data_IF_047102469157
#
_entry.id   IF_047102469157
#
_cell.length_a   1.000
_cell.length_b   1.000
_cell.length_c   1.000
_cell.angle_alpha   90.00
_cell.angle_beta   90.00
_cell.angle_gamma   90.00
#
_symmetry.space_group_name_H-M   'P 1'
#
loop_
_entity.id
_entity.type
_entity.pdbx_description
1 polymer ?
#
# COMPACT_ATOMS: atom_id res chain seq x y z
N UNK A 1 16.28 -16.58 -2.70
CA UNK A 1 15.84 -15.37 -2.51
C UNK A 1 14.70 -15.86 -3.98
N UNK A 2 13.29 -15.28 -2.91
CA UNK A 2 11.87 -15.41 -4.08
C UNK A 2 12.43 -14.17 -4.12
N UNK A 3 11.91 -13.97 -6.01
CA UNK A 3 11.29 -12.56 -6.37
C UNK A 3 10.57 -11.81 -5.82
N UNK A 4 10.29 -10.69 -5.73
CA UNK A 4 9.33 -10.19 -5.24
C UNK A 4 8.27 -9.94 -6.66
N UNK A 5 7.09 -9.95 -6.54
CA UNK A 5 6.02 -9.72 -7.39
C UNK A 5 6.08 -8.69 -7.91
N UNK A 6 6.15 -8.29 -9.40
CA UNK A 6 6.28 -6.88 -9.95
C UNK A 6 4.51 -6.44 -9.09
N UNK A 7 3.98 -7.19 -9.58
CA UNK A 7 2.33 -6.55 -9.15
C UNK A 7 2.47 -5.88 -8.06
N UNK A 8 3.26 -6.80 -6.85
CA UNK A 8 2.78 -5.97 -5.20
C UNK A 8 4.11 -5.38 -4.90
N UNK A 9 4.74 -5.11 -5.80
CA UNK A 9 6.27 -4.02 -5.70
C UNK A 9 5.79 -2.89 -6.38
N UNK A 10 4.95 -2.49 -7.32
CA UNK A 10 4.51 -1.45 -7.68
C UNK A 10 2.99 -0.97 -6.70
N UNK A 11 2.46 -2.25 -6.46
CA UNK A 11 1.55 -1.32 -5.37
C UNK A 11 1.93 -0.49 -4.77
N UNK A 12 3.07 -1.65 -3.53
CA UNK A 12 3.67 -1.23 -2.59
C UNK A 12 4.21 0.07 -2.67
N UNK A 13 5.34 0.57 -3.95
CA UNK A 13 5.65 1.86 -4.14
C UNK A 13 4.53 2.80 -4.33
N UNK A 14 3.19 2.37 -4.80
CA UNK A 14 1.80 3.69 -4.85
C UNK A 14 1.61 3.83 -3.21
N UNK A 15 1.66 2.94 -2.81
CA UNK A 15 1.36 2.92 -1.10
C UNK A 15 2.07 3.85 -0.55
N UNK A 16 3.63 3.43 -0.66
CA UNK A 16 4.85 4.74 -0.14
C UNK A 16 4.49 5.84 -0.46
N UNK A 17 4.25 6.34 -2.26
CA UNK A 17 4.42 7.54 -2.69
C UNK A 17 3.28 8.71 -2.00
N UNK A 18 1.82 7.57 -2.24
CA UNK A 18 1.00 8.62 -1.50
C UNK A 18 0.90 8.59 0.25
N UNK A 19 1.49 7.75 0.66
CA UNK A 19 1.66 7.79 2.33
C UNK A 19 2.82 9.44 2.65
N UNK A 20 3.50 9.19 1.66
CA UNK A 20 4.80 10.17 1.78
C UNK A 20 4.28 11.42 1.33
N UNK A 21 3.73 11.83 0.13
CA UNK A 21 2.86 12.48 -0.25
C UNK A 21 1.99 13.53 1.06
N UNK A 22 1.32 12.33 1.80
CA UNK A 22 0.35 12.66 3.14
C UNK A 22 0.88 13.47 4.14
N UNK A 23 2.05 12.97 4.32
CA UNK A 23 3.00 13.55 5.46
C UNK A 23 2.70 12.46 6.37
N UNK A 24 2.56 11.10 6.41
CA UNK A 24 2.39 10.00 7.09
C UNK A 24 3.45 9.05 7.46
N UNK A 25 3.96 8.74 8.53
CA UNK A 25 4.40 7.52 8.86
C UNK A 25 3.79 6.38 8.34
N UNK A 26 4.74 5.26 8.57
CA UNK A 26 3.33 4.11 8.40
C UNK A 26 2.61 3.37 9.54
N UNK A 27 3.06 4.34 10.42
CA UNK A 27 2.71 4.10 11.56
C UNK A 27 1.04 4.75 11.96
N UNK A 28 0.86 5.40 11.31
CA UNK A 28 0.18 6.86 11.07
C UNK A 28 -1.15 6.12 9.92
N UNK A 29 -0.48 5.69 9.12
CA UNK A 29 -1.05 5.21 7.89
C UNK A 29 -2.31 3.70 8.23
N UNK A 30 -1.61 2.74 9.00
CA UNK A 30 -1.62 1.84 9.61
C UNK A 30 -2.85 2.21 10.72
N UNK A 31 -2.74 3.12 11.58
CA UNK A 31 -3.70 3.47 12.24
C UNK A 31 -4.92 3.71 11.59
N UNK A 32 -5.00 4.97 10.54
CA UNK A 32 -5.83 5.12 9.95
C UNK A 32 -6.56 3.97 8.94
N UNK A 33 -6.22 3.12 8.28
CA UNK A 33 -6.81 1.94 7.72
C UNK A 33 -7.23 0.76 8.60
N UNK A 34 -7.06 0.82 9.90
CA UNK A 34 -7.23 -0.49 10.94
C UNK A 34 -6.37 -1.55 10.26
N UNK A 35 -4.90 -1.12 10.24
CA UNK A 35 -4.03 -2.47 9.99
C UNK A 35 -3.01 -2.04 10.55
N UNK A 36 -2.35 -2.93 10.65
CA UNK A 36 -0.76 -3.40 11.58
C UNK A 36 0.21 -2.80 11.15
N UNK A 37 1.37 -1.95 11.93
CA UNK A 37 2.15 -1.21 10.99
C UNK A 37 2.84 -2.38 10.18
N UNK A 38 3.43 -3.09 10.67
CA UNK A 38 4.16 -4.24 10.09
C UNK A 38 3.36 -4.67 8.79
N UNK A 39 2.49 -4.91 8.86
CA UNK A 39 1.23 -4.97 7.83
C UNK A 39 1.43 -3.99 6.73
N UNK A 40 1.50 -2.97 6.65
CA UNK A 40 1.67 -1.96 5.88
C UNK A 40 2.92 -1.90 5.84
N UNK A 41 4.20 -1.91 6.19
CA UNK A 41 5.67 -2.18 5.91
C UNK A 41 5.80 -2.96 4.61
N UNK A 42 5.32 -4.60 5.17
CA UNK A 42 5.05 -6.04 4.23
C UNK A 42 4.97 -5.48 2.79
N UNK A 43 3.87 -4.14 2.99
CA UNK A 43 2.78 -3.91 1.69
C UNK A 43 3.97 -3.10 1.05
N UNK A 44 4.62 -1.80 1.36
CA UNK A 44 5.34 -0.96 0.91
C UNK A 44 6.34 -1.58 0.18
N UNK A 45 7.32 -3.32 0.72
CA UNK A 45 8.19 -3.54 0.69
C UNK A 45 7.63 -4.37 -0.59
N UNK A 46 6.63 -4.84 -1.04
CA UNK A 46 6.22 -5.83 -1.75
C UNK A 46 6.23 -7.33 -1.95
N UNK A 47 6.42 -7.62 -0.83
CA UNK A 47 6.30 -8.81 0.00
C UNK A 47 5.34 -9.23 0.32
N UNK A 48 4.58 -9.16 0.00
CA UNK A 48 2.73 -9.14 0.44
C UNK A 48 1.67 -8.60 -0.55
N UNK A 49 0.66 -9.51 -0.33
CA UNK A 49 -0.46 -9.74 -1.13
C UNK A 49 -1.43 -8.81 -0.28
N UNK A 50 -2.19 -7.56 -0.65
CA UNK A 50 -2.82 -7.21 0.53
C UNK A 50 -4.42 -7.39 0.40
N UNK A 51 -5.05 -7.94 -0.54
CA UNK A 51 -6.07 -8.63 -0.43
C UNK A 51 -6.75 -7.05 -1.05
N UNK A 52 -7.96 -7.32 -1.68
CA UNK A 52 -8.48 -5.85 -2.25
C UNK A 52 -9.05 -5.28 -1.47
N UNK A 53 -9.50 -5.74 -0.35
CA UNK A 53 -10.35 -5.31 0.74
C UNK A 53 -9.43 -4.46 1.92
N UNK A 54 -7.89 -4.77 1.77
CA UNK A 54 -7.17 -3.71 2.71
C UNK A 54 -6.46 -2.88 1.37
N UNK A 55 -6.62 -2.79 0.03
CA UNK A 55 -6.37 -2.03 -0.80
C UNK A 55 -7.54 -1.03 -0.71
N UNK A 56 -8.95 -1.31 -0.16
CA UNK A 56 -9.76 -0.49 -0.31
C UNK A 56 -9.65 0.45 0.83
N UNK A 57 -9.18 -0.10 1.96
CA UNK A 57 -8.94 0.47 3.15
C UNK A 57 -7.57 1.56 3.73
N UNK A 58 -6.87 1.31 2.14
CA UNK A 58 -5.04 1.82 2.29
C UNK A 58 -5.46 3.22 1.75
N UNK A 59 -6.74 2.46 0.65
CA UNK A 59 -6.89 3.61 -0.23
C UNK A 59 -7.70 5.36 0.12
N UNK A 60 -8.66 4.48 0.99
CA UNK A 60 -9.62 5.67 2.00
C UNK A 60 -8.69 6.16 2.89
N UNK A 61 -7.75 5.61 3.47
CA UNK A 61 -6.93 6.35 4.70
C UNK A 61 -6.18 7.46 3.81
N UNK A 62 -5.56 6.93 2.72
CA UNK A 62 -4.52 8.13 2.01
C UNK A 62 -5.82 9.08 1.02
N UNK A 63 -6.92 9.30 1.23
CA UNK A 63 -7.79 10.10 0.25
C UNK A 63 -7.53 9.66 -1.47
N UNK A 64 -7.84 8.87 -1.71
CA UNK A 64 -7.56 8.17 -3.05
C UNK A 64 -8.48 7.27 -3.92
N UNK A 65 -8.63 7.12 -5.01
CA UNK A 65 -9.38 5.90 -5.16
C UNK A 65 -8.56 4.89 -5.31
N UNK A 66 -9.38 3.70 -4.88
CA UNK A 66 -8.65 2.55 -5.70
C UNK A 66 -7.76 2.22 -7.01
N UNK A 67 -8.61 3.06 -8.09
CA UNK A 67 -7.69 2.90 -8.64
C UNK A 67 -6.52 3.86 -9.23
N UNK A 68 -6.74 5.26 -8.18
CA UNK A 68 -5.16 5.82 -8.30
C UNK A 68 -3.74 4.45 -7.88
N UNK A 69 -5.12 4.04 -6.46
CA UNK A 69 -3.56 3.59 -5.45
C UNK A 69 -2.66 2.39 -6.96
N UNK A 70 -3.59 1.52 -7.38
CA UNK A 70 -3.65 0.00 -8.13
C UNK A 70 -3.01 0.41 -9.57
N UNK A 71 -2.66 2.05 -9.80
CA UNK A 71 -2.28 2.36 -10.88
C UNK A 71 -0.62 1.67 -11.72
N UNK A 72 -0.83 1.52 -11.98
CA UNK A 72 0.55 0.86 -13.07
C UNK A 72 0.86 -0.83 -12.65
N UNK A 73 -0.15 -1.19 -12.14
CA UNK A 73 -0.08 -2.39 -11.72
C UNK A 73 -0.76 -3.57 -12.68
N UNK A 74 0.00 -3.40 -13.99
CA UNK A 74 -0.92 -4.45 -15.29
C UNK A 74 0.91 -5.30 -15.63
N UNK A 75 1.17 -5.94 -14.64
CA UNK A 75 2.28 -6.85 -14.72
C UNK A 75 2.93 -7.12 -16.05
#
# INVERSE_FOLDING_TARGET
MPKRDPIFRILGQNVAKYRQTKGLTQEALAAKAGLHRTYVSDIERGVRNPGIKNVVRLAKALGVTTAELVEGVDA
#
